data_IF_744277028661
#
_entry.id   IF_744277028661
#
_cell.length_a   1.000
_cell.length_b   1.000
_cell.length_c   1.000
_cell.angle_alpha   90.00
_cell.angle_beta   90.00
_cell.angle_gamma   90.00
#
_symmetry.space_group_name_H-M   'P 1'
#
loop_
_entity.id
_entity.type
_entity.pdbx_description
1 polymer ?
#
# COMPACT_ATOMS: atom_id res chain seq x y z
N UNK A 1 11.48 -32.36 30.24
CA UNK A 1 12.25 -31.36 29.03
C UNK A 1 11.93 -31.54 27.64
N UNK A 2 10.67 -31.79 27.72
CA UNK A 2 9.86 -32.03 26.11
C UNK A 2 9.11 -30.89 25.67
N UNK A 3 8.58 -30.55 26.36
CA UNK A 3 7.09 -29.25 26.24
C UNK A 3 7.83 -28.41 25.65
N UNK A 4 8.91 -27.33 26.45
CA UNK A 4 9.45 -26.14 25.87
C UNK A 4 10.34 -26.15 24.46
N UNK A 5 10.64 -27.51 24.36
CA UNK A 5 11.05 -27.52 23.02
C UNK A 5 10.17 -27.62 21.21
N UNK A 6 8.74 -28.44 21.85
CA UNK A 6 7.98 -27.86 21.04
C UNK A 6 7.39 -26.52 20.67
N UNK A 7 7.10 -25.82 21.88
CA UNK A 7 7.05 -23.93 22.29
C UNK A 7 7.66 -23.60 21.26
N UNK A 8 9.26 -23.74 21.26
CA UNK A 8 10.09 -22.78 20.69
C UNK A 8 10.03 -23.37 18.91
N UNK A 9 9.66 -24.64 18.86
CA UNK A 9 9.64 -24.89 17.59
C UNK A 9 8.10 -24.12 17.05
N UNK A 10 7.30 -24.51 17.17
CA UNK A 10 5.81 -23.86 16.82
C UNK A 10 5.72 -22.33 16.64
N UNK A 11 6.08 -21.61 17.35
CA UNK A 11 6.50 -20.14 17.76
C UNK A 11 7.30 -19.99 16.41
N UNK A 12 8.73 -20.62 16.00
CA UNK A 12 10.02 -20.35 15.01
C UNK A 12 9.31 -20.63 13.53
N UNK A 13 8.14 -21.87 13.33
CA UNK A 13 7.66 -22.44 12.27
C UNK A 13 6.47 -21.23 12.16
N UNK A 14 5.40 -20.21 12.96
CA UNK A 14 4.66 -19.40 12.55
C UNK A 14 5.40 -18.16 12.37
N UNK A 15 6.72 -17.76 12.98
CA UNK A 15 7.22 -16.54 12.33
C UNK A 15 7.63 -16.78 10.97
N UNK A 16 8.60 -18.03 10.37
CA UNK A 16 9.19 -18.38 9.42
C UNK A 16 7.62 -18.61 7.89
N UNK A 17 6.77 -19.17 8.25
CA UNK A 17 5.18 -18.79 7.86
C UNK A 17 4.75 -17.45 7.50
N UNK A 18 4.53 -16.25 8.36
CA UNK A 18 4.31 -15.35 8.10
C UNK A 18 5.57 -14.73 7.71
N UNK A 19 6.63 -14.55 7.33
CA UNK A 19 8.19 -14.16 6.90
C UNK A 19 8.04 -14.57 5.39
N UNK A 20 8.06 -15.52 4.87
CA UNK A 20 7.44 -15.87 3.59
C UNK A 20 6.16 -15.64 3.21
N UNK A 21 5.23 -15.73 3.95
CA UNK A 21 3.97 -15.18 3.67
C UNK A 21 3.93 -13.57 3.29
N UNK A 22 4.67 -12.90 4.09
CA UNK A 22 4.73 -11.15 3.56
C UNK A 22 5.95 -10.69 2.38
N UNK A 23 6.65 -12.09 1.97
CA UNK A 23 7.31 -12.06 0.90
C UNK A 23 6.98 -12.47 -0.12
N UNK A 24 6.13 -13.38 0.13
CA UNK A 24 5.01 -13.73 -1.39
C UNK A 24 4.24 -12.86 -1.47
N UNK A 25 3.38 -11.32 -0.35
CA UNK A 25 2.46 -10.44 -0.50
C UNK A 25 3.36 -8.89 -0.54
N UNK A 26 4.72 -9.08 -0.84
CA UNK A 26 5.60 -8.39 -1.88
C UNK A 26 5.70 -8.90 -3.19
N UNK A 27 4.12 -8.59 -3.70
CA UNK A 27 4.40 -8.50 -5.19
C UNK A 27 5.05 -7.47 -5.71
N UNK A 28 6.07 -7.66 -6.72
CA UNK A 28 6.96 -6.62 -6.89
C UNK A 28 6.31 -5.57 -7.83
N UNK A 29 6.17 -4.61 -6.89
CA UNK A 29 5.81 -3.35 -7.63
C UNK A 29 7.32 -2.48 -8.06
N UNK A 30 6.75 -2.82 -9.63
CA UNK A 30 8.27 -2.21 -10.84
C UNK A 30 7.17 -1.24 -11.08
N UNK A 31 7.89 0.09 -11.51
CA UNK A 31 7.52 0.97 -12.37
C UNK A 31 8.23 0.71 -13.43
N UNK A 32 8.14 0.42 -14.97
CA UNK A 32 9.04 1.10 -16.17
C UNK A 32 9.23 2.13 -16.42
N UNK A 33 10.51 2.05 -16.75
CA UNK A 33 11.05 3.43 -17.82
C UNK A 33 10.21 4.17 -18.15
N UNK A 34 9.66 5.06 -18.54
CA UNK A 34 9.51 6.60 -18.98
C UNK A 34 10.04 7.20 -20.34
N UNK A 35 10.44 6.78 -20.97
CA UNK A 35 10.78 7.23 -22.56
C UNK A 35 10.23 8.39 -23.39
N UNK A 36 10.79 9.55 -23.22
CA UNK A 36 10.11 10.67 -23.93
C UNK A 36 10.62 10.61 -25.59
N UNK A 37 9.63 10.49 -26.37
CA UNK A 37 10.10 10.94 -27.84
C UNK A 37 8.98 11.25 -28.40
N UNK A 38 8.45 12.14 -28.29
CA UNK A 38 6.94 13.10 -29.45
C UNK A 38 5.69 12.42 -29.48
N UNK A 39 5.55 12.17 -27.52
CA UNK A 39 4.15 12.04 -27.34
C UNK A 39 3.85 12.60 -25.78
N UNK A 40 2.36 12.96 -25.67
CA UNK A 40 1.92 13.58 -24.77
C UNK A 40 0.38 12.48 -24.45
N UNK A 41 0.28 12.20 -22.95
CA UNK A 41 -1.15 11.78 -22.73
C UNK A 41 -1.68 12.58 -22.32
N UNK A 42 -2.80 12.82 -22.63
CA UNK A 42 -4.46 13.38 -22.43
C UNK A 42 -4.46 13.51 -20.72
N UNK A 43 -4.98 14.23 -20.40
CA UNK A 43 -5.08 14.53 -18.83
C UNK A 43 -5.99 13.07 -18.47
N UNK A 44 -5.04 12.77 -17.12
CA UNK A 44 -5.38 12.05 -16.61
C UNK A 44 -6.38 12.24 -14.71
N UNK A 45 -6.82 11.29 -14.66
CA UNK A 45 -7.71 12.12 -13.84
C UNK A 45 -8.34 10.19 -12.59
N UNK A 46 -7.54 9.89 -11.59
CA UNK A 46 -8.52 8.94 -10.36
C UNK A 46 -9.44 10.02 -9.79
N UNK A 47 -10.57 9.40 -9.71
CA UNK A 47 -11.42 9.85 -8.44
C UNK A 47 -12.11 8.61 -7.85
N UNK A 48 -12.13 8.72 -6.59
CA UNK A 48 -12.91 8.03 -5.60
C UNK A 48 -14.10 8.19 -5.73
N UNK A 49 -15.12 8.15 -5.45
CA UNK A 49 -16.56 9.25 -5.58
C UNK A 49 -17.24 9.02 -4.10
N UNK A 50 -18.11 10.00 -4.38
CA UNK A 50 -18.52 9.96 -3.22
C UNK A 50 -19.06 8.80 -2.28
N UNK A 51 -19.23 8.96 -1.14
CA UNK A 51 -19.51 7.23 -0.37
C UNK A 51 -19.13 6.41 -0.94
N UNK A 52 -17.67 6.13 -1.52
CA UNK A 52 -17.50 4.88 -1.97
C UNK A 52 -16.82 4.06 -0.58
N UNK A 53 -17.14 2.90 -0.19
CA UNK A 53 -16.83 2.37 0.62
C UNK A 53 -17.15 2.35 2.72
N UNK A 54 -18.56 3.41 2.66
CA UNK A 54 -18.91 3.75 3.74
C UNK A 54 -19.29 2.61 4.72
N UNK A 55 -18.66 2.60 5.89
CA UNK A 55 -19.09 1.28 6.81
C UNK A 55 -18.47 -0.15 6.81
N UNK A 56 -17.38 0.14 5.97
CA UNK A 56 -16.79 -1.17 5.83
C UNK A 56 -15.92 -1.71 7.12
N UNK A 57 -16.17 -3.00 7.30
CA UNK A 57 -15.26 -3.22 8.82
C UNK A 57 -14.52 -4.46 8.57
N UNK A 58 -13.42 -4.42 8.74
CA UNK A 58 -11.99 -5.91 8.30
C UNK A 58 -10.99 -5.09 7.69
N UNK A 59 -10.65 -5.56 6.80
CA UNK A 59 -9.40 -5.30 5.91
C UNK A 59 -9.96 -4.80 4.48
N UNK A 60 -9.71 -3.32 4.19
CA UNK A 60 -10.24 -2.80 3.06
C UNK A 60 -8.49 -2.40 2.23
N UNK A 61 -8.97 -2.88 1.14
CA UNK A 61 -7.63 -2.56 0.12
C UNK A 61 -8.02 -1.98 -1.49
N UNK A 62 -7.54 -0.71 -1.46
CA UNK A 62 -7.62 -0.13 -2.78
C UNK A 62 -6.74 0.07 -3.08
N UNK A 63 -6.81 -0.14 -4.69
CA UNK A 63 -5.72 0.45 -5.87
C UNK A 63 -6.54 0.84 -6.66
N UNK A 64 -6.34 2.10 -6.85
CA UNK A 64 -6.61 2.99 -8.34
C UNK A 64 -5.78 4.10 -8.95
N UNK A 65 -5.66 3.45 -9.92
CA UNK A 65 -4.14 3.99 -11.17
C UNK A 65 -5.04 4.81 -12.63
N UNK A 66 -4.77 6.26 -13.18
CA UNK A 66 -5.03 6.41 -14.02
C UNK A 66 -4.05 6.76 -14.94
N UNK A 67 -3.48 6.54 -16.26
CA UNK A 67 -2.44 7.16 -16.53
C UNK A 67 -1.87 5.31 -17.25
N UNK A 68 -0.52 5.38 -17.12
CA UNK A 68 0.78 4.83 -17.50
C UNK A 68 1.74 3.68 -16.47
N UNK A 69 1.90 2.94 -16.45
CA UNK A 69 3.47 2.75 -15.64
C UNK A 69 3.67 2.84 -14.26
N UNK A 70 2.40 2.87 -13.68
CA UNK A 70 1.68 3.09 -12.16
C UNK A 70 1.72 1.90 -11.23
N UNK A 71 2.88 1.77 -10.12
CA UNK A 71 2.45 0.07 -9.53
C UNK A 71 2.20 0.12 -8.04
N UNK A 72 1.17 0.36 -7.99
CA UNK A 72 0.80 -0.17 -6.42
C UNK A 72 0.78 -1.62 -5.95
N UNK A 73 0.95 -1.12 -4.21
CA UNK A 73 0.94 -2.45 -4.03
C UNK A 73 0.10 -2.22 -2.12
N UNK A 74 -0.72 -3.07 -1.83
CA UNK A 74 -1.48 -3.17 -0.06
C UNK A 74 -1.29 -4.54 0.40
N UNK A 75 -0.61 -4.50 1.67
CA UNK A 75 -0.01 -5.59 2.28
C UNK A 75 -0.55 -5.43 3.85
N UNK A 76 -1.10 -6.65 4.02
CA UNK A 76 -1.56 -6.88 5.58
C UNK A 76 -0.90 -8.43 6.11
N UNK A 77 -0.16 -8.25 7.09
CA UNK A 77 -0.03 -9.55 7.88
C UNK A 77 -0.63 -9.34 9.01
N UNK A 78 -1.39 -10.13 9.61
CA UNK A 78 -1.81 -10.18 11.29
C UNK A 78 -1.43 -11.46 11.59
N UNK A 79 -0.97 -11.44 12.36
CA UNK A 79 -0.27 -12.78 13.47
C UNK A 79 -1.11 -13.02 14.80
N UNK A 80 -1.60 -13.71 15.54
CA UNK A 80 -2.48 -13.77 16.88
C UNK A 80 -2.02 -15.47 17.30
N UNK A 81 -0.94 -15.14 18.36
CA UNK A 81 -1.20 -16.74 18.98
C UNK A 81 -1.50 -17.84 18.45
N UNK A 82 -1.00 -18.25 17.70
CA UNK A 82 -1.72 -19.83 16.74
C UNK A 82 -1.89 -19.57 15.25
N UNK A 83 -2.19 -18.68 14.90
CA UNK A 83 -2.70 -18.01 13.47
C UNK A 83 -2.00 -17.28 12.70
N UNK A 84 -2.23 -17.24 11.28
CA UNK A 84 -1.54 -16.13 10.58
C UNK A 84 -2.60 -15.58 9.50
N UNK A 85 -3.18 -14.39 9.40
CA UNK A 85 -4.08 -13.80 8.33
C UNK A 85 -3.41 -13.08 7.21
N UNK A 86 -3.23 -13.29 6.30
CA UNK A 86 -2.51 -12.52 5.07
C UNK A 86 -3.55 -12.06 4.20
N UNK A 87 -3.49 -10.91 3.71
CA UNK A 87 -4.40 -10.08 2.75
C UNK A 87 -3.21 -9.15 1.87
N UNK A 88 -3.73 -9.50 0.86
CA UNK A 88 -2.54 -8.40 -0.41
C UNK A 88 -3.83 -7.65 -1.55
N UNK A 89 -3.15 -7.05 -2.15
CA UNK A 89 -3.87 -6.58 -3.13
C UNK A 89 -2.26 -5.79 -3.81
N UNK A 90 -2.42 -5.81 -5.59
CA UNK A 90 -1.46 -5.39 -6.11
C UNK A 90 -2.70 -4.81 -7.48
N UNK A 91 -1.90 -3.79 -7.97
CA UNK A 91 -1.61 -3.36 -9.43
C UNK A 91 -0.73 -2.63 -10.28
N UNK A 92 -0.49 -3.30 -11.17
CA UNK A 92 0.71 -2.85 -11.99
C UNK A 92 0.15 -2.49 -12.97
N UNK A 93 0.22 -1.34 -13.53
CA UNK A 93 0.09 -0.86 -15.16
C UNK A 93 1.63 -1.17 -15.81
N UNK A 94 1.40 -1.51 -16.95
CA UNK A 94 2.45 -2.01 -17.96
C UNK A 94 1.79 -1.25 -18.79
N UNK A 95 2.18 -0.27 -19.57
CA UNK A 95 2.04 0.21 -20.85
C UNK A 95 3.76 0.39 -21.42
N UNK A 96 4.11 0.38 -23.14
CA UNK A 96 4.60 0.52 -23.44
C UNK A 96 4.82 1.96 -24.11
N UNK A 97 4.42 3.00 -23.25
CA UNK A 97 4.50 4.26 -24.21
C UNK A 97 5.29 5.08 -23.74
N UNK A 98 5.43 6.61 -24.88
CA UNK A 98 5.92 7.03 -24.87
C UNK A 98 5.31 8.76 -24.43
N UNK A 99 5.71 9.07 -23.40
CA UNK A 99 4.91 10.06 -22.86
C UNK A 99 5.26 11.06 -21.98
N UNK A 100 5.30 12.48 -22.20
CA UNK A 100 5.08 13.88 -21.15
C UNK A 100 3.93 13.22 -20.68
N UNK A 101 3.51 13.22 -19.49
CA UNK A 101 1.99 13.50 -19.15
C UNK A 101 0.93 15.09 -18.89
N UNK A 102 0.06 15.11 -19.51
CA UNK A 102 -0.88 16.16 -19.11
C UNK A 102 -0.99 16.20 -18.44
N UNK A 103 -2.13 16.93 -17.81
CA UNK A 103 -2.97 17.14 -16.37
C UNK A 103 -3.06 15.83 -15.19
N UNK A 104 -2.75 16.22 -14.34
CA UNK A 104 -2.95 15.03 -13.51
C UNK A 104 -3.94 14.88 -12.33
N UNK A 105 -4.67 14.16 -11.98
CA UNK A 105 -5.49 14.77 -10.48
C UNK A 105 -5.94 13.93 -10.12
N UNK A 106 -5.65 13.09 -8.60
CA UNK A 106 -6.01 12.06 -7.83
C UNK A 106 -6.59 12.81 -6.71
N UNK A 107 -8.41 12.74 -6.81
CA UNK A 107 -9.21 12.96 -5.93
C UNK A 107 -10.27 12.11 -5.22
N UNK A 108 -10.45 12.81 -3.83
CA UNK A 108 -11.02 11.47 -3.03
C UNK A 108 -11.82 12.16 -2.16
N UNK A 109 -13.56 11.83 -2.99
CA UNK A 109 -14.43 12.98 -2.71
C UNK A 109 -14.92 12.64 -1.22
N UNK A 110 -16.50 13.89 -1.06
CA UNK A 110 -16.89 13.44 0.28
C UNK A 110 -17.24 11.95 0.46
N UNK A 111 -17.39 11.64 2.07
CA UNK A 111 -18.16 10.73 2.66
C UNK A 111 -17.52 9.36 2.42
N UNK A 112 -16.39 9.20 1.38
CA UNK A 112 -16.03 7.90 0.61
C UNK A 112 -14.78 7.84 1.70
N UNK A 113 -15.15 6.14 2.27
CA UNK A 113 -14.45 5.80 3.51
C UNK A 113 -15.24 6.07 4.96
N UNK A 114 -16.44 6.94 5.20
CA UNK A 114 -16.52 6.84 6.10
C UNK A 114 -17.27 6.20 7.10
N UNK A 115 -17.17 5.67 8.14
CA UNK A 115 -17.27 4.52 9.46
C UNK A 115 -16.57 3.54 8.92
N UNK A 116 -15.41 3.33 8.62
CA UNK A 116 -14.46 2.57 7.89
C UNK A 116 -14.23 1.73 9.83
N UNK A 117 -14.01 0.37 9.92
CA UNK A 117 -13.59 0.07 11.09
C UNK A 117 -12.06 -0.93 10.64
N UNK A 118 -11.32 -0.97 11.58
CA UNK A 118 -10.24 -2.01 11.11
C UNK A 118 -9.23 -1.80 10.64
N UNK A 119 -8.64 -1.91 9.16
CA UNK A 119 -7.63 -1.52 8.88
C UNK A 119 -8.42 -0.94 7.22
N UNK A 120 -7.64 0.06 6.78
CA UNK A 120 -8.41 0.48 5.37
C UNK A 120 -6.73 1.25 4.63
N UNK A 121 -6.51 0.56 3.52
CA UNK A 121 -5.22 0.93 2.49
C UNK A 121 -5.70 1.62 1.20
N UNK A 122 -5.29 2.38 0.97
CA UNK A 122 -5.48 3.32 -0.29
C UNK A 122 -4.12 3.72 -0.93
N UNK A 123 -3.79 3.21 -2.24
CA UNK A 123 -3.08 4.07 -3.28
C UNK A 123 -4.39 4.66 -3.99
N UNK A 124 -3.98 5.63 -4.62
CA UNK A 124 -4.20 6.35 -5.72
C UNK A 124 -3.47 7.35 -6.22
N UNK A 125 -3.46 7.06 -7.57
CA UNK A 125 -2.32 7.59 -8.43
C UNK A 125 -3.71 8.31 -10.05
N UNK A 126 -2.66 9.12 -10.30
CA UNK A 126 -2.55 9.67 -11.94
C UNK A 126 -1.44 9.88 -12.16
N UNK A 127 -1.30 9.86 -13.86
CA UNK A 127 -0.13 10.22 -13.99
C UNK A 127 0.84 9.00 -14.53
N UNK A 128 2.16 9.10 -14.79
CA UNK A 128 3.00 7.60 -15.03
C UNK A 128 4.08 7.46 -14.36
N UNK A 129 4.59 6.24 -14.09
CA UNK A 129 5.31 5.82 -13.31
C UNK A 129 5.50 5.79 -11.91
N UNK A 130 4.29 6.35 -11.33
CA UNK A 130 4.12 6.22 -10.11
C UNK A 130 3.95 4.66 -8.79
N UNK A 131 4.98 5.06 -7.89
CA UNK A 131 4.87 3.79 -7.45
C UNK A 131 4.80 3.62 -5.91
N UNK A 132 3.60 3.11 -5.54
CA UNK A 132 3.13 3.17 -4.24
C UNK A 132 2.86 2.10 -3.45
N UNK A 133 3.19 2.18 -1.97
CA UNK A 133 2.93 0.99 -1.07
C UNK A 133 2.38 1.10 -0.17
N UNK A 134 1.73 0.42 0.80
CA UNK A 134 1.50 0.56 2.29
C UNK A 134 1.26 -0.93 2.55
N UNK A 135 1.98 -1.43 3.65
CA UNK A 135 1.94 -2.45 4.45
C UNK A 135 1.63 -2.32 6.00
N UNK A 136 1.22 -3.10 6.21
CA UNK A 136 0.60 -3.08 7.44
C UNK A 136 1.25 -4.50 8.39
N UNK A 137 1.84 -4.53 9.32
CA UNK A 137 2.07 -5.81 10.21
C UNK A 137 1.61 -5.81 11.47
N UNK A 138 0.56 -6.95 11.81
CA UNK A 138 -0.23 -6.93 13.34
C UNK A 138 0.37 -8.43 13.91
N UNK A 139 1.21 -8.14 15.35
CA UNK A 139 1.42 -9.46 15.62
C UNK A 139 1.08 -8.71 16.82
N UNK A 140 -0.04 -10.09 17.62
CA UNK A 140 -0.68 -10.14 18.87
C UNK A 140 -0.03 -11.56 19.70
N UNK A 141 0.45 -11.79 20.88
CA UNK A 141 0.72 -13.08 21.83
C UNK A 141 2.52 -13.10 21.47
N UNK A 142 2.40 -14.32 21.88
CA UNK A 142 4.30 -14.68 21.87
C UNK A 142 4.53 -14.86 20.84
N UNK A 143 5.16 -14.09 20.07
CA UNK A 143 5.01 -14.73 18.50
C UNK A 143 6.82 -14.13 18.46
N UNK A 144 7.70 -15.10 19.05
CA UNK A 144 9.39 -15.67 18.91
C UNK A 144 9.73 -15.41 17.18
N UNK A 145 9.81 -13.72 17.01
CA UNK A 145 10.33 -13.63 15.82
C UNK A 145 9.52 -12.72 14.42
N UNK A 146 9.14 -12.28 15.42
CA UNK A 146 7.99 -11.05 14.79
C UNK A 146 9.22 -9.62 14.72
N UNK A 147 10.38 -9.86 14.94
CA UNK A 147 11.59 -8.59 14.28
C UNK A 147 11.39 -9.23 12.95
N UNK A 148 11.60 -10.16 12.90
CA UNK A 148 12.16 -10.96 11.12
C UNK A 148 11.09 -10.53 10.11
N UNK A 149 9.83 -10.26 10.62
CA UNK A 149 8.47 -10.06 9.80
C UNK A 149 8.48 -8.91 9.85
N UNK A 150 8.45 -8.19 10.54
CA UNK A 150 8.55 -6.42 11.03
C UNK A 150 9.99 -5.95 9.69
N UNK A 151 10.91 -6.57 9.59
CA UNK A 151 11.87 -6.26 8.91
C UNK A 151 12.01 -6.58 7.45
N UNK A 152 11.52 -7.63 7.28
CA UNK A 152 11.08 -7.98 6.04
C UNK A 152 10.13 -7.49 5.62
N UNK A 153 8.56 -6.38 6.30
CA UNK A 153 7.46 -5.84 6.06
C UNK A 153 8.34 -4.38 5.68
N UNK A 154 9.54 -4.19 6.12
CA UNK A 154 10.56 -3.34 5.90
C UNK A 154 10.63 -3.18 4.44
N UNK A 155 11.78 -4.14 4.34
CA UNK A 155 12.28 -4.51 3.30
C UNK A 155 11.33 -4.67 2.01
N UNK A 156 10.28 -5.02 2.33
CA UNK A 156 9.59 -5.13 1.01
C UNK A 156 8.87 -3.77 0.88
N UNK A 157 8.48 -2.70 1.86
CA UNK A 157 8.40 -1.03 1.67
C UNK A 157 9.41 -0.64 0.64
N UNK A 158 10.66 -1.35 0.89
CA UNK A 158 11.59 -0.31 -0.23
C UNK A 158 10.95 -0.45 -1.57
N UNK A 159 10.39 0.96 -1.64
CA UNK A 159 10.46 0.98 -3.14
C UNK A 159 11.29 1.59 -4.23
N UNK A 160 11.30 0.27 -4.59
CA UNK A 160 12.61 1.11 -6.09
C UNK A 160 12.21 1.64 -6.68
N UNK A 161 12.79 2.98 -6.97
CA UNK A 161 12.05 3.72 -7.39
C UNK A 161 12.16 3.70 -9.27
N UNK A 162 11.28 3.91 -9.92
CA UNK A 162 11.50 4.08 -11.05
C UNK A 162 12.30 5.42 -11.62
N UNK A 163 12.96 5.37 -13.06
CA UNK A 163 13.64 6.43 -13.01
C UNK A 163 12.97 7.54 -12.86
N UNK A 164 13.86 8.62 -12.27
CA UNK A 164 13.73 10.14 -12.05
C UNK A 164 13.06 10.73 -13.41
N UNK A 165 11.36 11.24 -13.34
CA UNK A 165 11.06 11.86 -14.54
C UNK A 165 11.87 13.23 -15.24
N UNK A 166 12.83 12.78 -16.32
CA UNK A 166 12.83 14.44 -16.65
C UNK A 166 12.40 15.73 -16.87
N UNK A 167 12.56 16.55 -16.84
CA UNK A 167 11.77 18.00 -16.68
C UNK A 167 11.18 17.76 -17.89
N UNK A 168 9.83 17.58 -17.56
CA UNK A 168 8.76 17.94 -18.25
C UNK A 168 8.44 19.47 -18.57
N UNK A 169 8.64 19.75 -19.67
CA UNK A 169 8.60 21.42 -20.00
C UNK A 169 6.97 22.17 -20.03
N UNK A 170 6.07 21.15 -19.31
CA UNK A 170 4.94 22.01 -18.81
C UNK A 170 4.36 21.65 -17.78
N UNK A 171 4.09 22.95 -17.54
CA UNK A 171 3.56 23.19 -15.71
C UNK A 171 2.02 23.04 -15.82
N UNK A 172 2.01 22.03 -16.41
CA UNK A 172 0.24 21.25 -15.94
C UNK A 172 -0.38 21.10 -14.52
N UNK A 173 -1.40 21.43 -14.52
CA UNK A 173 -2.12 21.14 -13.20
C UNK A 173 -2.06 18.95 -12.62
N UNK A 174 -0.99 19.75 -11.72
CA UNK A 174 -0.81 17.93 -10.74
C UNK A 174 -1.64 18.63 -9.57
N UNK A 175 -2.70 17.92 -9.09
CA UNK A 175 -3.52 18.03 -8.09
C UNK A 175 -4.10 16.81 -7.36
N UNK A 176 -3.70 16.66 -6.33
CA UNK A 176 -3.83 15.65 -5.13
C UNK A 176 -4.82 15.59 -4.08
N UNK A 177 -6.13 15.67 -3.59
CA UNK A 177 -7.13 15.99 -2.92
C UNK A 177 -7.85 15.08 -2.32
N UNK A 178 -8.21 15.23 -0.77
CA UNK A 178 -8.71 14.27 -0.11
C UNK A 178 -9.83 15.13 0.84
N UNK A 179 -10.80 15.61 0.53
CA UNK A 179 -12.43 15.82 1.34
C UNK A 179 -11.97 15.18 2.38
N UNK A 180 -12.36 16.58 3.60
CA UNK A 180 -12.14 16.45 4.70
C UNK A 180 -13.15 15.60 5.55
N UNK A 181 -14.28 14.88 4.96
CA UNK A 181 -15.29 14.20 5.39
C UNK A 181 -15.12 12.64 5.04
N UNK A 182 -13.76 12.27 3.85
CA UNK A 182 -13.85 11.12 3.65
C UNK A 182 -13.86 10.37 4.29
N UNK A 183 -12.77 10.16 5.10
CA UNK A 183 -12.45 9.29 6.50
C UNK A 183 -13.32 9.65 7.82
N UNK A 184 -14.08 10.57 7.77
CA UNK A 184 -15.17 10.40 8.38
C UNK A 184 -15.55 9.58 9.47
N UNK A 185 -15.15 9.59 11.07
CA UNK A 185 -15.49 8.36 11.66
C UNK A 185 -14.75 6.95 11.33
N UNK A 186 -13.84 6.81 10.81
CA UNK A 186 -13.10 5.79 10.43
C UNK A 186 -12.15 5.08 11.84
N UNK A 187 -12.09 4.01 12.00
CA UNK A 187 -11.55 3.45 13.17
C UNK A 187 -10.72 2.72 13.42
N UNK A 188 -9.34 2.38 13.61
CA UNK A 188 -8.45 1.58 13.65
C UNK A 188 -7.33 2.13 12.25
N UNK A 189 -6.55 1.09 11.49
CA UNK A 189 -5.12 1.85 10.93
C UNK A 189 -5.79 2.34 9.26
N UNK A 190 -5.51 3.37 8.99
CA UNK A 190 -5.57 4.17 7.87
C UNK A 190 -4.56 4.17 7.49
N UNK A 191 -4.20 4.16 5.98
CA UNK A 191 -2.61 4.33 5.34
C UNK A 191 -3.50 4.70 3.73
N UNK A 192 -3.05 5.93 3.33
CA UNK A 192 -3.12 6.31 1.95
C UNK A 192 -1.76 6.60 1.56
N UNK A 193 -1.72 6.67 0.32
CA UNK A 193 -0.73 7.09 -0.59
C UNK A 193 -1.65 7.70 -2.03
N UNK A 194 -0.94 9.15 -2.29
CA UNK A 194 -2.03 9.75 -3.03
C UNK A 194 -1.44 10.58 -3.83
N UNK A 195 -0.84 10.17 -5.36
CA UNK A 195 0.37 10.97 -5.47
C UNK A 195 -0.85 11.91 -7.33
N UNK A 196 -0.17 12.42 -8.10
CA UNK A 196 -0.42 13.03 -9.00
C UNK A 196 0.64 13.73 -9.38
N UNK A 197 0.74 13.05 -11.18
CA UNK A 197 2.31 13.38 -12.01
C UNK A 197 3.49 12.17 -12.01
N UNK A 198 4.45 12.29 -12.28
CA UNK A 198 5.14 11.41 -12.46
C UNK A 198 6.48 11.18 -11.71
N UNK A 199 6.46 9.53 -11.40
CA UNK A 199 8.03 9.15 -11.14
C UNK A 199 7.56 9.14 -9.35
N UNK A 200 6.35 9.32 -8.97
CA UNK A 200 6.56 9.96 -7.70
C UNK A 200 6.45 8.21 -6.98
N UNK A 201 7.70 7.75 -5.85
CA UNK A 201 7.64 7.18 -5.25
C UNK A 201 7.13 7.13 -3.62
N UNK A 202 5.80 6.45 -2.94
CA UNK A 202 5.66 6.54 -1.85
C UNK A 202 5.60 5.10 -1.06
N UNK A 203 5.65 5.34 0.30
CA UNK A 203 5.77 4.20 0.87
C UNK A 203 4.82 4.17 2.52
N UNK A 204 4.21 3.61 3.00
CA UNK A 204 3.53 3.70 4.49
C UNK A 204 3.85 2.23 5.04
N UNK A 205 4.53 2.43 6.02
CA UNK A 205 4.58 1.22 6.94
C UNK A 205 4.45 1.25 8.28
N UNK A 206 3.20 0.24 8.73
CA UNK A 206 2.60 0.00 10.30
C UNK A 206 3.00 -1.08 11.05
N UNK A 207 3.84 -1.17 11.80
CA UNK A 207 3.69 -2.43 12.89
C UNK A 207 3.20 -2.05 14.34
N UNK A 208 2.77 -3.28 14.16
CA UNK A 208 2.10 -3.42 15.97
C UNK A 208 2.86 -4.77 16.18
N UNK A 209 3.24 -4.43 17.72
CA UNK A 209 3.90 -5.34 18.57
C UNK A 209 3.77 -5.06 19.86
N UNK A 210 2.18 -5.39 20.48
CA UNK A 210 2.34 -5.36 21.74
C UNK A 210 3.03 -5.93 22.98
N UNK A 211 3.46 -5.53 24.06
CA UNK A 211 4.27 -5.96 25.12
C UNK A 211 3.69 -7.54 25.71
N UNK A 212 4.61 -8.62 25.44
CA UNK A 212 3.27 -9.68 26.03
C UNK A 212 2.56 -9.99 27.51
N UNK A 213 1.38 -10.34 27.29
CA UNK A 213 0.59 -9.56 28.57
C UNK A 213 -0.51 -8.58 28.08
N UNK A 214 -0.23 -8.12 27.03
CA UNK A 214 -1.43 -6.86 27.01
C UNK A 214 -2.63 -7.48 25.65
N UNK A 215 -3.43 -7.17 26.64
CA UNK A 215 -4.95 -7.73 25.60
C UNK A 215 -5.99 -6.28 25.56
N UNK A 216 -5.87 -5.86 24.04
CA UNK A 216 -7.11 -4.69 23.76
C UNK A 216 -8.19 -5.39 23.20
#
# INVERSE_FOLDING_TARGET
MSAHRLSHRAHRAIALAAATALSAVAGVSSAQDVWIVNGELAGTHATIDNGVAVGVTGALGVNQAAGVNNAQANSAVIANGGGVSVGASSTNQQALVTTTTGAASAAIQGNAFSGTSGLTQVNQSSGAGNLQRNATVIVTGDAAGVASVSDTALSAAIAKGGPAGHDNLNDLFRTASISGDAFRGANGVVQVNQSAGIGNVTANVFVLRPPAGTSF
#
